data_IF_326679470715
#
_entry.id   IF_326679470715
#
_cell.length_a   1.000
_cell.length_b   1.000
_cell.length_c   1.000
_cell.angle_alpha   90.00
_cell.angle_beta   90.00
_cell.angle_gamma   90.00
#
_symmetry.space_group_name_H-M   'P 1'
#
loop_
_entity.id
_entity.type
_entity.pdbx_description
1 polymer ?
#
# COMPACT_ATOMS: atom_id res chain seq x y z
N UNK A 1 -16.67 14.04 -13.44
CA UNK A 1 -15.88 12.52 -13.41
C UNK A 1 -17.08 11.75 -12.89
N UNK A 2 -17.59 11.15 -13.85
CA UNK A 2 -18.96 9.96 -13.26
C UNK A 2 -17.75 8.60 -12.68
N UNK A 3 -17.54 8.62 -11.69
CA UNK A 3 -17.05 7.75 -10.89
C UNK A 3 -18.04 6.43 -10.87
N UNK A 4 -18.44 5.51 -12.28
CA UNK A 4 -18.97 4.21 -11.78
C UNK A 4 -18.29 3.12 -11.33
N UNK A 5 -19.45 3.04 -10.38
CA UNK A 5 -19.10 1.91 -8.85
C UNK A 5 -18.70 0.31 -9.81
N UNK A 6 -17.39 0.36 -9.09
CA UNK A 6 -16.81 -0.81 -9.42
C UNK A 6 -15.76 -0.80 -10.64
N UNK A 7 -15.89 0.37 -11.17
CA UNK A 7 -14.36 0.27 -11.86
C UNK A 7 -13.07 0.66 -11.09
N UNK A 8 -12.31 -0.57 -11.14
CA UNK A 8 -10.61 -0.29 -10.74
C UNK A 8 -10.05 0.94 -11.07
N UNK A 9 -9.46 1.50 -10.39
CA UNK A 9 -8.90 2.68 -10.81
C UNK A 9 -7.71 2.60 -10.25
N UNK A 10 -6.50 1.91 -11.10
CA UNK A 10 -5.09 1.68 -10.54
C UNK A 10 -4.82 2.82 -9.92
N UNK A 11 -3.11 3.23 -9.23
CA UNK A 11 -2.57 4.05 -8.82
C UNK A 11 -1.58 4.03 -10.57
N UNK A 12 -1.35 5.73 -10.15
CA UNK A 12 -0.89 5.86 -12.08
C UNK A 12 0.27 6.22 -11.56
N UNK A 13 1.71 5.90 -12.43
CA UNK A 13 2.82 6.71 -12.71
C UNK A 13 2.92 7.46 -13.93
N UNK A 14 3.41 8.62 -13.20
CA UNK A 14 3.53 9.54 -14.60
C UNK A 14 5.47 9.30 -14.83
N UNK A 15 6.17 8.68 -15.64
CA UNK A 15 7.13 8.81 -15.46
C UNK A 15 7.82 10.34 -15.98
N UNK A 16 8.31 11.09 -14.47
CA UNK A 16 8.91 12.20 -14.69
C UNK A 16 10.51 12.35 -14.17
N UNK A 17 10.81 10.75 -14.56
CA UNK A 17 12.39 10.43 -14.34
C UNK A 17 13.28 11.87 -14.82
N UNK A 18 13.96 12.39 -14.33
CA UNK A 18 14.95 13.45 -15.16
C UNK A 18 16.24 12.52 -15.88
N UNK A 19 16.39 12.52 -16.94
CA UNK A 19 17.46 12.57 -18.02
C UNK A 19 18.87 11.92 -17.44
N UNK A 20 18.74 12.57 -16.46
CA UNK A 20 20.12 12.91 -15.27
C UNK A 20 19.92 12.44 -14.39
N UNK A 21 21.05 11.84 -13.18
CA UNK A 21 20.71 11.43 -12.03
C UNK A 21 20.53 12.43 -11.67
N UNK A 22 20.04 12.19 -10.00
CA UNK A 22 19.88 12.81 -8.76
C UNK A 22 21.22 13.11 -8.60
N UNK A 23 21.54 14.82 -8.23
CA UNK A 23 22.62 15.70 -8.03
C UNK A 23 23.85 14.67 -7.06
N UNK A 24 22.61 14.27 -5.85
CA UNK A 24 23.12 13.82 -4.33
C UNK A 24 22.17 12.17 -4.31
N UNK A 25 22.53 11.30 -3.98
CA UNK A 25 23.81 11.29 -3.55
C UNK A 25 24.98 11.29 -5.08
N UNK A 26 26.45 11.62 -5.05
CA UNK A 26 26.97 11.80 -6.15
C UNK A 26 27.16 11.13 -7.13
N UNK A 27 26.60 10.59 -8.30
CA UNK A 27 27.44 9.64 -8.87
C UNK A 27 28.41 9.12 -8.84
N UNK A 28 29.49 10.42 -9.13
CA UNK A 28 30.73 10.32 -9.24
C UNK A 28 31.57 9.70 -7.79
N UNK A 29 30.75 9.64 -6.82
CA UNK A 29 31.35 9.85 -5.19
C UNK A 29 30.52 8.20 -4.71
N UNK A 30 29.40 7.78 -4.85
CA UNK A 30 28.98 6.64 -4.99
C UNK A 30 28.07 5.42 -5.48
N UNK A 31 27.86 4.50 -5.16
CA UNK A 31 27.69 3.15 -6.08
C UNK A 31 26.33 2.82 -5.08
N UNK A 32 25.40 3.41 -4.80
CA UNK A 32 24.39 2.98 -3.93
C UNK A 32 23.53 2.01 -4.39
N UNK A 33 22.94 0.75 -3.33
CA UNK A 33 22.08 -0.10 -3.66
C UNK A 33 21.48 -0.10 -2.31
N UNK A 34 20.41 -1.12 -2.61
CA UNK A 34 19.36 -1.55 -1.62
C UNK A 34 18.66 -0.52 -0.53
N UNK A 35 18.06 0.37 -1.34
CA UNK A 35 17.48 1.77 -1.14
C UNK A 35 16.38 1.34 0.16
N UNK A 36 16.66 2.21 0.99
CA UNK A 36 15.19 2.04 1.86
C UNK A 36 14.79 3.88 2.45
N UNK A 37 14.42 3.83 3.51
CA UNK A 37 13.79 5.01 3.61
C UNK A 37 12.51 5.03 4.91
N UNK A 38 12.27 6.23 4.92
CA UNK A 38 11.26 6.72 5.84
C UNK A 38 10.65 8.44 5.67
N UNK A 39 9.76 8.72 5.52
CA UNK A 39 9.30 10.62 5.51
C UNK A 39 7.79 10.28 4.82
N UNK A 40 7.39 11.72 4.69
CA UNK A 40 6.59 11.88 3.86
C UNK A 40 6.13 13.54 3.47
N UNK A 41 5.57 14.16 2.77
CA UNK A 41 5.50 15.00 1.85
C UNK A 41 6.55 16.27 1.61
N UNK A 42 7.06 15.34 0.61
CA UNK A 42 8.85 16.35 0.48
C UNK A 42 9.71 16.05 1.28
N UNK A 43 9.17 15.67 2.91
CA UNK A 43 10.77 15.62 3.79
C UNK A 43 10.60 14.04 3.96
N UNK A 44 12.27 13.71 3.95
CA UNK A 44 12.33 12.15 3.74
C UNK A 44 13.39 11.57 3.51
N UNK A 45 14.25 10.42 4.57
CA UNK A 45 15.10 10.33 4.24
C UNK A 45 15.27 9.13 3.60
N UNK A 46 16.26 8.78 3.03
CA UNK A 46 17.10 7.59 1.99
C UNK A 46 17.98 7.07 2.79
N UNK A 47 18.28 5.95 2.63
CA UNK A 47 19.50 5.19 3.41
C UNK A 47 19.80 3.76 2.49
N UNK A 48 20.76 3.76 2.28
CA UNK A 48 21.55 3.29 0.53
C UNK A 48 23.24 2.28 1.23
N UNK A 49 23.55 1.49 1.06
CA UNK A 49 24.37 0.72 0.72
C UNK A 49 25.40 1.37 -0.04
N UNK A 50 26.29 1.59 0.02
CA UNK A 50 27.27 2.19 -1.02
C UNK A 50 28.87 0.96 -1.20
N UNK A 51 28.56 0.39 -2.76
CA UNK A 51 28.84 -0.77 -3.36
C UNK A 51 29.98 -0.47 -4.43
N UNK A 52 30.70 0.99 -3.59
CA UNK A 52 31.73 1.25 -4.73
C UNK A 52 32.92 0.40 -4.38
N UNK A 53 34.14 0.28 -5.57
CA UNK A 53 35.09 -0.28 -5.44
C UNK A 53 36.05 -0.18 -4.21
N UNK A 54 36.52 -1.23 -3.20
CA UNK A 54 37.49 -0.78 -2.33
C UNK A 54 36.75 -1.46 -0.83
N UNK A 55 35.98 -1.77 -0.19
CA UNK A 55 34.91 -2.19 0.53
C UNK A 55 34.90 -3.99 0.25
N UNK A 56 35.44 -4.55 1.49
CA UNK A 56 35.00 -6.10 1.49
C UNK A 56 34.24 -6.34 1.08
N UNK A 57 33.59 -7.91 0.41
CA UNK A 57 32.27 -8.34 -0.40
C UNK A 57 31.35 -8.48 1.32
N UNK A 58 30.58 -8.12 1.44
CA UNK A 58 29.62 -8.56 2.29
C UNK A 58 29.75 -7.83 3.63
N UNK A 59 30.29 -6.30 3.35
CA UNK A 59 30.62 -5.24 4.17
C UNK A 59 31.09 -3.71 3.71
N UNK A 60 29.61 -3.59 2.95
CA UNK A 60 29.53 -2.62 2.49
C UNK A 60 28.84 -1.12 3.51
N UNK A 61 29.45 0.23 4.12
CA UNK A 61 28.95 0.64 4.28
C UNK A 61 27.04 1.23 4.06
N UNK A 62 26.53 1.69 5.39
CA UNK A 62 24.90 2.22 5.23
C UNK A 62 25.26 3.77 5.09
N UNK A 63 25.05 4.46 4.10
CA UNK A 63 24.66 6.07 4.64
C UNK A 63 23.33 6.32 4.27
N UNK A 64 23.66 7.40 4.78
CA UNK A 64 21.79 8.06 4.86
C UNK A 64 21.84 9.65 4.32
N UNK A 65 20.91 10.22 3.50
CA UNK A 65 20.61 11.34 3.19
C UNK A 65 19.33 12.02 3.27
N UNK A 66 19.46 13.05 4.08
CA UNK A 66 17.80 13.53 4.08
C UNK A 66 17.49 14.65 3.67
N UNK A 67 16.02 15.03 2.63
CA UNK A 67 15.81 16.00 2.37
C UNK A 67 14.34 16.53 2.33
N UNK A 68 14.11 18.28 2.61
CA UNK A 68 13.23 18.77 3.37
C UNK A 68 12.16 19.91 1.94
N UNK A 69 12.51 19.22 0.84
CA UNK A 69 12.44 20.29 -0.56
C UNK A 69 12.01 19.23 -1.76
N UNK A 70 11.71 17.98 -1.41
CA UNK A 70 11.69 16.95 -2.04
C UNK A 70 12.47 15.95 -3.11
N UNK A 71 12.56 15.30 -3.99
CA UNK A 71 13.94 14.47 -4.40
C UNK A 71 14.92 15.32 -4.84
N UNK A 72 14.94 16.17 -5.33
CA UNK A 72 16.09 17.50 -5.83
C UNK A 72 16.49 18.22 -4.90
N UNK A 73 15.93 18.10 -3.64
CA UNK A 73 16.50 18.70 -2.47
C UNK A 73 17.74 17.92 -1.44
N UNK A 74 17.97 16.46 -1.59
CA UNK A 74 19.08 15.97 -1.18
C UNK A 74 20.42 17.08 -1.06
N UNK A 75 21.57 17.03 0.54
CA UNK A 75 22.43 17.62 0.43
C UNK A 75 23.41 17.22 -0.05
N UNK A 76 24.74 18.08 -0.26
CA UNK A 76 25.73 17.29 -1.00
C UNK A 76 26.12 16.67 -0.48
N UNK A 77 26.51 15.96 0.98
CA UNK A 77 26.77 14.70 1.73
C UNK A 77 26.30 14.17 2.42
N UNK A 78 26.65 13.11 1.93
CA UNK A 78 25.41 11.54 2.92
C UNK A 78 26.34 11.95 4.04
N UNK A 79 25.30 11.12 5.29
CA UNK A 79 25.70 10.92 6.43
C UNK A 79 26.59 9.36 6.08
N UNK A 80 27.49 8.95 6.72
CA UNK A 80 28.09 7.80 7.06
C UNK A 80 27.23 7.07 8.34
N UNK A 81 26.63 5.96 8.34
CA UNK A 81 25.96 5.28 9.68
C UNK A 81 27.70 4.52 9.98
N UNK A 82 27.06 3.51 11.29
CA UNK A 82 27.88 2.82 12.10
C UNK A 82 27.30 1.57 11.77
N UNK A 83 26.99 1.54 10.60
CA UNK A 83 26.06 0.25 9.84
C UNK A 83 26.81 -0.17 9.12
N UNK A 84 27.10 -1.81 8.59
CA UNK A 84 27.94 -2.73 7.40
C UNK A 84 26.68 -3.83 7.03
N UNK A 85 25.64 -3.60 7.79
CA UNK A 85 24.68 -5.43 7.15
C UNK A 85 24.28 -4.86 5.91
N UNK A 86 23.56 -5.81 4.96
CA UNK A 86 22.85 -5.74 3.34
C UNK A 86 21.07 -5.08 4.26
N UNK A 87 20.84 -5.05 3.28
CA UNK A 87 19.25 -4.83 3.05
C UNK A 87 18.94 -4.23 4.52
N UNK A 88 19.81 -3.16 4.68
CA UNK A 88 19.22 -2.06 5.76
C UNK A 88 17.94 -1.48 5.70
N UNK A 89 17.14 -2.04 6.20
CA UNK A 89 15.89 -1.35 6.54
C UNK A 89 15.43 -0.81 7.24
N UNK A 90 15.32 0.43 7.42
CA UNK A 90 15.31 1.70 8.28
C UNK A 90 13.60 2.69 8.21
N UNK A 91 12.99 2.59 9.38
CA UNK A 91 11.87 3.60 9.45
C UNK A 91 12.12 4.01 10.89
N UNK A 92 11.14 5.44 10.63
CA UNK A 92 10.35 6.31 11.42
C UNK A 92 9.17 5.44 12.02
N UNK A 93 9.64 4.69 12.80
CA UNK A 93 8.16 3.54 13.58
C UNK A 93 8.89 3.66 15.28
N UNK A 94 8.65 4.47 16.49
CA UNK A 94 9.33 4.48 16.94
C UNK A 94 9.02 3.53 18.09
N UNK A 95 10.11 3.19 19.19
CA UNK A 95 10.09 1.80 20.02
C UNK A 95 10.80 2.04 21.03
N UNK A 96 10.33 1.05 22.14
CA UNK A 96 10.77 1.17 23.80
C UNK A 96 11.78 -0.28 23.70
N UNK A 97 13.15 0.07 23.84
CA UNK A 97 13.87 -1.18 24.33
C UNK A 97 14.82 -0.77 25.66
N UNK A 98 14.79 -1.99 26.51
CA UNK A 98 15.13 -1.77 27.92
C UNK A 98 14.58 0.02 28.43
N UNK A 99 13.76 0.27 28.43
CA UNK A 99 12.96 1.19 29.32
C UNK A 99 13.21 2.47 28.48
N UNK A 100 14.23 2.38 27.19
CA UNK A 100 14.56 3.63 26.66
C UNK A 100 14.04 3.40 25.47
N UNK A 101 13.29 4.70 24.90
CA UNK A 101 12.57 5.23 23.64
C UNK A 101 13.62 5.46 22.52
N UNK A 102 13.34 5.17 21.28
CA UNK A 102 14.55 5.45 20.25
C UNK A 102 13.23 5.92 19.10
N UNK A 103 13.48 7.28 18.38
CA UNK A 103 12.85 7.34 17.39
C UNK A 103 12.40 6.69 16.17
N UNK A 104 13.76 6.26 15.87
CA UNK A 104 14.07 4.94 14.49
C UNK A 104 14.20 3.31 15.46
N UNK A 105 13.86 2.51 14.39
CA UNK A 105 13.85 1.38 14.04
C UNK A 105 14.87 0.95 12.91
N UNK A 106 15.16 -0.04 12.53
CA UNK A 106 15.86 -1.06 11.24
C UNK A 106 16.07 -2.57 11.46
N UNK A 107 16.29 -3.05 10.14
CA UNK A 107 16.46 -4.62 10.41
C UNK A 107 17.60 -4.70 9.10
N UNK A 108 18.68 -5.43 9.20
CA UNK A 108 19.92 -5.61 8.46
C UNK A 108 20.23 -6.88 8.34
N UNK A 109 20.17 -7.66 7.39
CA UNK A 109 20.60 -8.63 6.98
C UNK A 109 22.32 -9.09 7.25
N UNK A 110 23.05 -9.88 7.96
CA UNK A 110 24.33 -9.88 8.39
C UNK A 110 25.08 -10.98 7.25
N UNK A 111 25.09 -10.26 6.26
CA UNK A 111 25.82 -11.02 5.01
C UNK A 111 24.84 -12.39 4.32
N UNK A 112 25.29 -12.99 3.54
CA UNK A 112 24.25 -14.14 2.54
C UNK A 112 23.79 -15.35 3.62
N UNK A 113 23.58 -14.81 4.97
CA UNK A 113 23.39 -16.35 5.86
C UNK A 113 21.69 -16.00 6.64
N UNK A 114 21.51 -16.40 7.35
CA UNK A 114 20.00 -16.72 7.83
C UNK A 114 19.82 -15.72 8.86
N UNK A 115 21.00 -14.81 9.17
CA UNK A 115 20.72 -14.12 10.42
C UNK A 115 20.42 -12.60 9.98
N UNK A 116 19.91 -12.37 10.76
CA UNK A 116 19.23 -10.54 10.68
C UNK A 116 19.78 -10.05 12.25
N UNK A 117 19.87 -8.57 12.48
CA UNK A 117 19.96 -7.83 13.31
C UNK A 117 18.49 -6.55 13.49
N UNK A 118 17.84 -6.12 14.21
CA UNK A 118 17.69 -5.26 14.96
C UNK A 118 18.10 -4.45 15.62
N UNK A 119 17.68 -3.06 15.06
CA UNK A 119 18.38 -1.73 15.07
C UNK A 119 17.55 -0.69 15.64
N UNK A 120 18.13 -0.03 16.85
CA UNK A 120 17.20 1.30 17.08
C UNK A 120 17.95 2.36 17.14
N UNK A 121 18.06 3.53 17.07
CA UNK A 121 18.26 4.98 16.75
C UNK A 121 17.54 6.43 17.41
N UNK A 122 18.25 7.50 17.67
CA UNK A 122 17.47 8.57 17.74
C UNK A 122 18.64 9.63 16.84
N UNK A 123 19.67 9.41 16.16
CA UNK A 123 20.16 10.03 15.06
C UNK A 123 20.39 8.96 13.68
N UNK A 124 20.25 9.52 12.96
CA UNK A 124 20.61 9.04 11.46
C UNK A 124 22.04 7.84 11.44
N UNK A 125 22.96 8.07 12.28
CA UNK A 125 24.11 7.46 12.27
C UNK A 125 24.43 6.51 13.54
N UNK A 126 24.46 7.17 14.39
CA UNK A 126 24.54 5.99 15.61
C UNK A 126 23.26 4.82 15.94
N UNK A 127 23.63 3.95 14.93
CA UNK A 127 22.52 2.84 15.62
C UNK A 127 23.06 1.65 16.51
N UNK A 128 22.45 1.50 17.30
CA UNK A 128 22.55 0.28 18.57
C UNK A 128 21.99 -0.85 17.72
N UNK A 129 22.77 -1.91 17.72
CA UNK A 129 22.60 -3.22 16.98
C UNK A 129 21.76 -3.79 19.08
N UNK A 130 20.47 -4.31 19.02
CA UNK A 130 19.63 -4.73 20.01
C UNK A 130 20.11 -6.28 20.28
N UNK A 131 19.55 -6.66 18.89
CA UNK A 131 19.72 -8.44 19.04
C UNK A 131 20.03 -8.83 17.40
N UNK A 132 20.57 -10.09 17.25
CA UNK A 132 20.39 -10.81 16.20
C UNK A 132 19.77 -12.05 16.52
N UNK A 133 18.66 -12.19 14.76
CA UNK A 133 18.45 -13.22 15.20
C UNK A 133 17.45 -13.81 13.78
N UNK A 134 16.84 -15.12 13.69
CA UNK A 134 16.55 -15.49 12.61
C UNK A 134 15.20 -16.07 12.29
N UNK A 135 14.74 -16.39 11.20
CA UNK A 135 13.05 -16.86 11.10
C UNK A 135 12.74 -17.96 11.34
N UNK A 136 13.22 -18.77 12.57
CA UNK A 136 12.96 -20.35 12.12
C UNK A 136 12.46 -21.42 11.38
N UNK A 137 10.53 -20.29 11.96
CA UNK A 137 9.88 -21.30 10.92
C UNK A 137 9.89 -21.20 9.38
N UNK A 138 10.92 -20.36 8.95
CA UNK A 138 10.87 -20.53 7.28
C UNK A 138 11.03 -21.78 6.50
N UNK A 139 11.36 -22.11 7.28
CA UNK A 139 11.63 -23.54 6.82
C UNK A 139 10.74 -24.78 6.61
N UNK A 140 9.66 -24.51 7.32
CA UNK A 140 8.55 -25.01 7.25
C UNK A 140 7.67 -24.85 5.87
N UNK A 141 8.14 -23.63 4.81
CA UNK A 141 7.40 -23.90 3.68
C UNK A 141 8.23 -24.61 2.49
N UNK A 142 9.54 -24.67 2.97
CA UNK A 142 10.15 -25.21 1.73
C UNK A 142 11.56 -26.13 2.34
N UNK A 143 11.76 -27.46 2.37
CA UNK A 143 12.48 -28.12 3.60
C UNK A 143 14.23 -27.27 2.90
N UNK A 144 14.94 -26.34 4.03
CA UNK A 144 16.57 -25.95 3.52
C UNK A 144 16.12 -24.57 3.33
N UNK A 145 14.38 -23.94 3.47
CA UNK A 145 14.63 -22.33 2.99
C UNK A 145 14.72 -21.65 4.37
N UNK A 146 15.31 -20.53 4.03
CA UNK A 146 15.51 -19.73 5.07
C UNK A 146 15.51 -18.35 4.63
N UNK A 147 15.18 -17.17 5.08
CA UNK A 147 15.26 -16.04 4.93
C UNK A 147 16.94 -15.50 5.06
N UNK A 148 16.82 -14.94 3.93
CA UNK A 148 18.93 -15.06 3.42
C UNK A 148 19.08 -13.43 3.63
N UNK A 149 18.46 -13.05 2.49
CA UNK A 149 18.39 -11.62 2.17
C UNK A 149 17.61 -10.44 3.44
N UNK A 150 17.68 -9.54 3.90
CA UNK A 150 17.19 -8.57 4.78
C UNK A 150 15.36 -8.06 3.85
N UNK A 151 14.97 -7.47 4.80
CA UNK A 151 13.65 -7.05 3.90
C UNK A 151 14.02 -5.85 3.29
N UNK A 152 13.16 -6.06 1.97
CA UNK A 152 13.41 -4.78 1.10
C UNK A 152 11.85 -3.98 1.67
N UNK A 153 11.40 -4.21 2.60
CA UNK A 153 10.51 -3.05 2.91
C UNK A 153 9.28 -3.41 4.71
N UNK A 154 9.21 -2.86 5.20
CA UNK A 154 8.47 -3.15 6.45
C UNK A 154 7.24 -1.97 6.26
N UNK A 155 6.30 -2.88 6.84
CA UNK A 155 4.93 -2.03 7.00
C UNK A 155 4.31 -2.35 8.65
N UNK A 156 3.62 -1.13 9.21
CA UNK A 156 2.65 -1.35 10.13
C UNK A 156 1.18 -1.07 9.54
N UNK A 157 0.40 -2.45 9.53
CA UNK A 157 -0.80 -2.25 9.15
C UNK A 157 -1.83 -3.02 10.12
N UNK A 158 -2.71 -2.16 10.39
CA UNK A 158 -3.76 -2.73 12.09
C UNK A 158 -2.92 -3.28 13.14
N UNK A 159 -1.63 -2.84 13.82
CA UNK A 159 -0.72 -2.93 15.13
C UNK A 159 0.14 -4.36 15.01
N UNK A 160 0.15 -4.97 13.66
CA UNK A 160 1.12 -5.80 13.12
C UNK A 160 2.05 -5.32 12.30
N UNK A 161 3.03 -5.73 11.99
CA UNK A 161 4.21 -5.28 11.75
C UNK A 161 4.68 -6.52 10.01
N UNK A 162 4.20 -6.26 9.19
CA UNK A 162 4.77 -7.26 8.05
C UNK A 162 6.25 -7.10 6.87
N UNK A 163 6.68 -7.82 6.72
CA UNK A 163 7.99 -7.55 6.13
C UNK A 163 7.96 -8.51 4.59
N UNK A 164 8.97 -8.38 3.86
CA UNK A 164 9.51 -8.87 2.74
C UNK A 164 10.50 -9.52 2.65
N UNK A 165 11.34 -10.69 3.01
CA UNK A 165 12.54 -10.85 2.91
C UNK A 165 12.72 -11.77 1.50
N UNK A 166 13.74 -12.15 1.05
CA UNK A 166 14.15 -12.71 -0.03
C UNK A 166 14.50 -14.35 0.71
N UNK A 167 14.31 -15.67 0.15
CA UNK A 167 14.31 -16.91 0.56
C UNK A 167 15.76 -17.29 -0.19
N UNK A 168 16.61 -17.76 0.40
CA UNK A 168 17.63 -18.73 -0.44
C UNK A 168 17.07 -19.70 -1.51
N UNK A 169 15.84 -20.18 -1.71
CA UNK A 169 15.10 -20.64 -2.40
C UNK A 169 14.69 -19.65 -3.62
N UNK A 170 14.72 -18.75 -3.71
CA UNK A 170 14.52 -17.60 -4.63
C UNK A 170 13.20 -16.74 -4.45
N UNK A 171 12.32 -17.40 -3.72
CA UNK A 171 11.16 -17.08 -3.27
C UNK A 171 11.29 -15.60 -2.50
N UNK A 172 9.97 -15.24 -2.39
CA UNK A 172 10.06 -13.74 -1.09
C UNK A 172 9.25 -14.89 -0.11
N UNK A 173 10.07 -14.54 1.26
CA UNK A 173 9.33 -15.17 2.30
C UNK A 173 8.46 -13.72 2.66
N UNK A 174 7.07 -14.08 3.35
CA UNK A 174 6.26 -12.87 3.61
C UNK A 174 6.42 -13.65 5.38
N UNK A 175 7.03 -12.04 5.91
CA UNK A 175 7.09 -12.17 7.94
C UNK A 175 5.90 -11.18 8.46
N UNK A 176 5.71 -11.93 9.35
CA UNK A 176 5.12 -10.92 10.72
C UNK A 176 5.53 -10.72 11.89
N UNK A 177 5.14 -9.74 12.25
CA UNK A 177 5.59 -9.62 13.79
C UNK A 177 5.08 -9.04 14.29
N UNK A 178 4.59 -8.86 16.02
CA UNK A 178 3.60 -8.04 16.72
C UNK A 178 4.22 -7.13 17.26
N UNK A 179 5.69 -6.92 17.41
CA UNK A 179 6.10 -5.90 18.20
C UNK A 179 7.53 -4.94 17.35
N UNK A 180 7.65 -5.58 15.95
CA UNK A 180 8.25 -5.40 15.07
C UNK A 180 9.86 -4.94 15.58
N UNK A 181 10.46 -6.22 16.18
CA UNK A 181 11.70 -6.30 17.21
C UNK A 181 12.43 -7.67 15.89
N UNK A 182 12.55 -8.16 17.16
CA UNK A 182 13.21 -9.77 16.88
C UNK A 182 12.69 -10.99 16.65
N UNK A 183 10.73 -10.96 17.14
CA UNK A 183 10.06 -12.11 17.12
C UNK A 183 9.45 -12.43 15.64
N UNK A 184 9.43 -12.28 14.28
CA UNK A 184 8.88 -12.38 13.14
C UNK A 184 8.95 -14.02 13.26
N UNK A 185 7.91 -14.13 12.24
CA UNK A 185 7.86 -15.37 11.64
C UNK A 185 7.06 -15.31 10.86
N UNK A 186 7.15 -16.26 9.67
CA UNK A 186 6.92 -16.50 8.40
C UNK A 186 5.44 -16.91 8.16
N UNK A 187 4.54 -16.27 7.16
CA UNK A 187 3.00 -16.69 7.31
C UNK A 187 2.89 -17.13 5.41
N UNK A 188 3.72 -17.05 5.15
CA UNK A 188 3.86 -17.12 3.62
C UNK A 188 5.18 -17.46 2.38
N UNK A 189 4.71 -17.71 1.64
CA UNK A 189 6.02 -17.76 0.84
C UNK A 189 5.19 -17.76 -0.62
N UNK A 190 5.77 -16.81 -1.64
CA UNK A 190 5.34 -16.43 -2.74
C UNK A 190 6.32 -16.29 -3.91
N UNK A 191 6.74 -17.10 -5.07
CA UNK A 191 7.80 -16.73 -6.06
C UNK A 191 8.51 -17.73 -6.22
N UNK A 192 9.16 -18.07 -6.85
CA UNK A 192 10.57 -19.20 -7.60
C UNK A 192 10.40 -20.43 -8.29
N UNK A 193 11.27 -21.38 -8.83
CA UNK A 193 11.06 -21.87 -9.59
C UNK A 193 9.82 -23.24 -9.59
N UNK A 194 9.06 -23.00 -8.35
CA UNK A 194 8.21 -24.12 -8.62
C UNK A 194 6.58 -23.26 -9.13
N UNK A 195 6.02 -23.98 -10.03
CA UNK A 195 5.25 -23.86 -10.83
C UNK A 195 3.38 -23.79 -10.04
N UNK A 196 3.52 -22.91 -8.72
CA UNK A 196 2.58 -22.33 -8.08
C UNK A 196 3.01 -21.36 -7.03
N UNK A 197 3.58 -21.09 -6.69
CA UNK A 197 4.12 -20.33 -5.85
C UNK A 197 3.45 -18.58 -5.56
N UNK A 198 1.99 -18.68 -5.33
CA UNK A 198 2.04 -17.19 -4.12
C UNK A 198 0.94 -16.19 -5.47
N UNK A 199 0.63 -15.08 -5.21
CA UNK A 199 0.01 -13.80 -5.78
C UNK A 199 0.43 -13.66 -7.25
N UNK A 200 1.86 -13.27 -6.91
CA UNK A 200 2.47 -11.90 -8.00
C UNK A 200 3.11 -13.26 -9.40
N UNK A 201 3.45 -14.35 -9.19
CA UNK A 201 4.34 -15.10 -10.19
C UNK A 201 5.36 -14.62 -10.63
N UNK A 202 6.10 -13.74 -10.09
CA UNK A 202 7.35 -13.00 -10.92
C UNK A 202 7.96 -13.92 -11.79
N UNK A 203 7.60 -14.09 -12.84
CA UNK A 203 8.59 -15.16 -13.68
C UNK A 203 9.61 -14.95 -14.28
N UNK A 204 10.58 -14.46 -13.89
CA UNK A 204 12.10 -13.80 -14.17
C UNK A 204 12.42 -13.41 -13.32
N UNK A 205 12.68 -13.09 -12.21
CA UNK A 205 13.56 -12.87 -11.18
C UNK A 205 12.66 -13.15 -9.62
N UNK A 206 12.93 -14.08 -8.61
CA UNK A 206 12.03 -14.35 -7.84
C UNK A 206 12.21 -13.12 -6.73
N UNK A 207 13.21 -12.28 -6.85
CA UNK A 207 13.82 -11.49 -5.83
C UNK A 207 12.82 -10.76 -5.62
N UNK A 208 12.16 -10.15 -4.09
CA UNK A 208 10.86 -9.10 -3.44
C UNK A 208 11.26 -7.87 -3.75
N UNK A 209 12.16 -7.53 -4.60
CA UNK A 209 12.51 -6.07 -5.43
C UNK A 209 11.40 -5.29 -5.43
N UNK A 210 11.52 -3.81 -4.96
CA UNK A 210 10.75 -2.91 -5.01
C UNK A 210 9.33 -2.95 -3.88
N UNK A 211 8.98 -1.92 -3.87
CA UNK A 211 8.43 -1.21 -2.48
C UNK A 211 6.72 -1.88 -2.26
N UNK A 212 5.97 -2.34 -1.04
CA UNK A 212 4.85 -2.87 -0.98
C UNK A 212 4.36 -1.28 0.05
N UNK A 213 2.74 -1.02 -0.15
CA UNK A 213 2.12 0.38 -0.01
C UNK A 213 1.18 0.09 0.32
N UNK A 214 1.25 0.62 1.68
CA UNK A 214 -0.63 0.69 2.31
C UNK A 214 -0.96 2.10 1.37
N UNK A 215 -2.20 1.96 0.63
CA UNK A 215 -2.88 2.95 -0.41
C UNK A 215 -3.54 4.05 0.58
N UNK A 216 -3.65 3.44 2.39
CA UNK A 216 -4.34 5.09 2.99
C UNK A 216 -5.90 4.55 2.50
N UNK A 217 -6.28 5.10 3.67
CA UNK A 217 -7.91 4.93 3.73
C UNK A 217 -8.76 4.00 3.58
N UNK A 218 -7.97 2.96 3.37
CA UNK A 218 -8.42 1.62 3.97
C UNK A 218 -8.96 0.93 2.38
N UNK A 219 -8.04 1.77 1.41
CA UNK A 219 -8.18 1.56 -0.18
C UNK A 219 -7.51 0.14 -0.58
N UNK A 220 -6.63 -0.98 0.43
CA UNK A 220 -6.29 -1.59 -0.06
C UNK A 220 -4.30 -1.61 0.17
N UNK A 221 -3.90 -2.28 -0.69
CA UNK A 221 -2.05 -2.86 -0.22
C UNK A 221 -1.87 -2.43 -2.28
N UNK A 222 -0.55 -1.85 -2.34
CA UNK A 222 0.60 -1.78 -4.01
C UNK A 222 1.19 -2.51 -3.59
N UNK A 223 1.85 -3.04 -4.82
CA UNK A 223 2.93 -3.43 -4.91
C UNK A 223 3.72 -2.70 -6.00
N UNK A 224 5.09 -1.70 -5.42
CA UNK A 224 6.10 -1.41 -6.83
C UNK A 224 6.62 -2.93 -7.15
N UNK A 225 6.58 -3.47 -8.27
CA UNK A 225 7.43 -4.68 -8.53
C UNK A 225 8.15 -4.15 -9.07
N UNK A 226 9.67 -4.92 -9.33
CA UNK A 226 11.10 -5.18 -10.03
C UNK A 226 11.46 -5.93 -10.54
N UNK A 227 11.03 -5.69 -12.50
CA UNK A 227 11.60 -6.62 -12.88
C UNK A 227 12.91 -6.26 -13.53
N UNK A 228 14.18 -7.00 -13.02
CA UNK A 228 15.56 -6.37 -13.27
C UNK A 228 15.87 -6.24 -15.15
N UNK A 229 16.14 -5.38 -15.26
CA UNK A 229 16.48 -5.55 -17.03
C UNK A 229 15.16 -5.12 -18.23
N UNK A 230 14.18 -5.22 -17.01
CA UNK A 230 12.82 -4.55 -18.21
C UNK A 230 11.70 -3.31 -17.50
N UNK A 231 11.76 -2.97 -16.22
CA UNK A 231 11.00 -2.56 -15.50
C UNK A 231 10.41 -2.62 -14.49
N UNK A 232 9.40 -1.26 -14.08
CA UNK A 232 8.96 -1.02 -12.93
C UNK A 232 7.32 -1.62 -13.23
N UNK A 233 6.61 -2.74 -12.13
CA UNK A 233 5.41 -2.84 -12.86
C UNK A 233 4.44 -2.56 -11.24
N UNK A 234 3.34 -2.39 -11.51
CA UNK A 234 2.15 -1.90 -10.28
C UNK A 234 1.57 -2.91 -10.21
N UNK A 235 1.05 -3.49 -9.25
CA UNK A 235 -0.17 -4.77 -8.31
C UNK A 235 -0.93 -3.71 -7.56
N UNK A 236 -2.11 -3.89 -7.54
CA UNK A 236 -2.84 -3.87 -5.96
C UNK A 236 -3.55 -4.51 -5.92
N UNK A 237 -4.01 -4.55 -4.72
CA UNK A 237 -4.79 -5.23 -3.69
C UNK A 237 -5.82 -4.97 -3.04
N UNK A 238 -7.47 -4.68 -3.50
CA UNK A 238 -8.26 -3.87 -3.13
C UNK A 238 -8.81 -4.55 -1.95
N UNK A 239 -8.65 -5.88 -1.98
CA UNK A 239 -8.71 -6.58 -0.68
C UNK A 239 -7.61 -6.66 0.56
N UNK A 240 -6.94 -6.03 0.62
CA UNK A 240 -5.93 -6.05 1.73
C UNK A 240 -5.99 -4.87 2.21
N UNK A 241 -6.93 -4.73 2.85
CA UNK A 241 -7.64 -3.27 3.60
C UNK A 241 -6.82 -3.50 5.34
N UNK A 242 -6.44 -2.39 5.60
CA UNK A 242 -5.90 -1.48 6.91
C UNK A 242 -6.59 -2.13 7.76
N UNK A 243 -7.91 -2.34 7.70
CA UNK A 243 -8.62 -2.64 8.73
C UNK A 243 -9.21 -4.08 9.58
N UNK A 244 -8.70 -4.97 8.46
CA UNK A 244 -9.43 -6.56 8.05
C UNK A 244 -7.91 -6.99 9.74
N UNK A 245 -8.72 -7.98 10.80
CA UNK A 245 -7.54 -9.04 11.19
C UNK A 245 -6.18 -9.18 10.39
N UNK A 246 -5.32 -9.72 11.08
CA UNK A 246 -4.24 -9.93 10.69
C UNK A 246 -4.71 -11.27 9.95
N UNK A 247 -5.22 -12.88 9.87
CA UNK A 247 -5.83 -13.55 9.31
C UNK A 247 -6.91 -13.10 8.16
N UNK A 248 -7.54 -12.51 8.52
CA UNK A 248 -7.96 -11.30 7.12
C UNK A 248 -7.17 -11.05 5.72
N UNK A 249 -6.38 -10.01 6.61
CA UNK A 249 -5.57 -9.17 5.77
C UNK A 249 -4.45 -10.43 4.66
N UNK A 250 -3.82 -11.48 5.99
CA UNK A 250 -3.01 -12.29 5.30
C UNK A 250 -3.98 -13.09 4.11
N UNK A 251 -4.96 -13.70 4.17
CA UNK A 251 -5.92 -14.22 3.36
C UNK A 251 -6.37 -13.60 2.38
N UNK A 252 -6.16 -12.04 2.54
CA UNK A 252 -6.51 -11.31 1.12
C UNK A 252 -5.05 -11.13 0.26
N UNK A 253 -3.65 -11.24 1.40
CA UNK A 253 -2.69 -10.73 0.44
C UNK A 253 -2.39 -12.17 -0.72
N UNK A 254 -2.43 -13.35 0.24
CA UNK A 254 -1.80 -14.18 -0.93
C UNK A 254 -2.86 -14.68 -1.72
N UNK A 255 -4.16 -14.43 -1.65
CA UNK A 255 -5.01 -14.76 -2.66
C UNK A 255 -4.95 -14.07 -4.15
N UNK A 256 -4.55 -14.51 -5.24
CA UNK A 256 -3.95 -14.35 -6.51
C UNK A 256 -4.99 -13.69 -7.19
N UNK A 257 -5.96 -13.95 -7.04
CA UNK A 257 -7.01 -13.28 -7.69
C UNK A 257 -7.62 -11.99 -7.40
N UNK A 258 -7.26 -11.76 -6.18
CA UNK A 258 -7.29 -10.13 -5.77
C UNK A 258 -6.06 -9.29 -6.02
N UNK A 259 -5.07 -9.64 -6.60
CA UNK A 259 -3.82 -8.86 -7.38
C UNK A 259 -4.36 -8.28 -8.92
N UNK A 260 -4.45 -7.21 -8.72
CA UNK A 260 -5.12 -6.34 -10.20
C UNK A 260 -3.60 -5.60 -10.43
N UNK A 261 -3.72 -5.89 -11.87
CA UNK A 261 -2.44 -5.14 -12.08
C UNK A 261 -2.35 -3.36 -12.85
N UNK A 262 -1.90 -2.88 -13.18
CA UNK A 262 -1.67 -1.52 -13.59
C UNK A 262 -2.90 -1.64 -15.58
N UNK A 263 -2.82 -2.59 -16.02
CA UNK A 263 -3.35 -2.77 -16.93
C UNK A 263 -4.73 -3.75 -16.86
N UNK A 264 -5.29 -3.63 -15.68
CA UNK A 264 -6.63 -4.10 -15.15
C UNK A 264 -6.74 -5.41 -14.88
N UNK A 265 -5.42 -6.18 -15.28
CA UNK A 265 -5.71 -7.96 -15.48
C UNK A 265 -5.62 -8.31 -14.29
N UNK A 266 -6.49 -9.26 -13.54
CA UNK A 266 -6.24 -9.66 -12.47
C UNK A 266 -5.08 -11.28 -12.35
N UNK A 267 -4.06 -11.94 -11.44
CA UNK A 267 -3.60 -12.63 -11.56
C UNK A 267 -2.79 -13.04 -12.17
N UNK A 268 -1.91 -13.97 -13.10
CA UNK A 268 -0.45 -13.72 -13.82
C UNK A 268 -0.46 -12.54 -14.39
N UNK A 269 0.78 -11.39 -14.27
CA UNK A 269 0.70 -10.73 -15.30
C UNK A 269 1.21 -11.09 -16.64
N UNK A 270 0.59 -11.20 -17.41
CA UNK A 270 1.06 -11.51 -19.05
C UNK A 270 1.32 -10.35 -19.85
N UNK A 271 1.31 -8.84 -19.48
CA UNK A 271 1.29 -8.03 -20.79
C UNK A 271 3.42 -7.38 -20.05
N UNK A 272 3.60 -6.99 -21.63
CA UNK A 272 5.24 -6.51 -21.51
C UNK A 272 5.23 -4.86 -21.26
N UNK A 273 4.22 -4.45 -21.09
CA UNK A 273 4.54 -2.64 -20.87
C UNK A 273 4.62 -2.23 -19.31
N UNK A 274 5.86 -1.78 -18.92
CA UNK A 274 5.57 -1.56 -17.30
C UNK A 274 5.11 0.00 -16.84
N UNK A 275 5.02 0.19 -15.95
CA UNK A 275 4.87 1.58 -15.55
C UNK A 275 5.97 2.89 -15.52
N UNK A 276 7.19 2.02 -15.31
CA UNK A 276 8.63 2.71 -15.78
C UNK A 276 9.54 1.67 -16.57
N UNK A 277 9.84 2.28 -17.49
CA UNK A 277 10.69 1.26 -18.43
C UNK A 277 12.40 1.96 -18.39
N UNK A 278 13.33 0.84 -18.50
CA UNK A 278 14.86 1.02 -18.80
C UNK A 278 14.55 2.10 -20.05
N UNK A 279 15.45 2.81 -20.47
CA UNK A 279 16.35 3.98 -21.38
C UNK A 279 17.31 3.41 -22.04
N UNK A 280 17.82 3.83 -22.99
CA UNK A 280 19.34 4.10 -23.53
C UNK A 280 20.08 4.83 -22.76
N UNK A 281 19.81 5.67 -21.78
CA UNK A 281 19.68 6.58 -20.71
C UNK A 281 20.75 6.14 -19.07
N UNK A 282 19.47 5.04 -18.99
CA UNK A 282 19.01 4.60 -17.37
C UNK A 282 18.53 3.26 -16.99
N UNK A 283 18.95 2.34 -17.08
CA UNK A 283 18.56 1.26 -16.22
C UNK A 283 18.04 1.49 -14.68
N UNK A 284 16.92 0.68 -14.44
CA UNK A 284 15.90 0.11 -13.36
C UNK A 284 16.58 -1.12 -12.61
N UNK A 285 16.88 -1.02 -10.97
CA UNK A 285 17.04 -1.93 -9.96
C UNK A 285 16.50 -2.31 -8.79
N UNK A 286 16.15 -1.12 -8.47
CA UNK A 286 15.38 -0.90 -6.90
C UNK A 286 14.92 0.45 -6.50
N UNK A 287 13.71 0.23 -5.66
CA UNK A 287 12.80 0.99 -5.51
C UNK A 287 12.78 1.32 -4.47
N UNK A 288 12.08 2.49 -3.28
CA UNK A 288 11.02 2.41 -2.13
C UNK A 288 10.54 3.70 -3.11
N UNK A 289 9.41 3.51 -1.76
CA UNK A 289 8.34 4.07 -2.08
C UNK A 289 8.19 5.41 -0.64
N UNK A 290 8.20 6.55 -0.49
CA UNK A 290 7.93 8.05 0.01
C UNK A 290 6.20 7.95 0.10
N UNK A 291 5.65 7.67 0.68
CA UNK A 291 4.48 8.20 1.22
C UNK A 291 4.14 9.31 1.68
N UNK A 292 2.80 10.07 0.98
CA UNK A 292 2.34 11.62 1.09
C UNK A 292 1.26 11.37 2.46
N UNK A 293 1.35 12.19 3.55
CA UNK A 293 0.75 12.52 4.70
C UNK A 293 -1.01 12.84 4.53
N UNK A 294 -1.44 13.37 3.56
CA UNK A 294 -1.79 12.88 2.58
C UNK A 294 -2.30 11.82 1.47
N UNK A 295 -2.78 10.96 1.63
CA UNK A 295 -2.54 9.64 0.63
C UNK A 295 -3.25 9.60 -0.69
N UNK A 296 -4.31 10.40 -0.72
CA UNK A 296 -4.64 11.21 -2.33
C UNK A 296 -3.81 11.89 -2.72
N UNK A 297 -2.55 12.54 -2.28
CA UNK A 297 -1.63 13.73 -2.88
C UNK A 297 -0.29 12.19 -3.48
N UNK A 298 0.32 13.22 -4.31
CA UNK A 298 1.18 12.06 -5.26
C UNK A 298 2.61 12.07 -4.04
N UNK A 299 2.82 10.52 -4.58
CA UNK A 299 3.92 10.21 -3.36
C UNK A 299 4.78 9.57 -4.81
N UNK A 300 6.44 9.97 -4.12
CA UNK A 300 7.97 9.85 -4.68
C UNK A 300 8.05 7.86 -5.00
N UNK A 301 8.59 7.89 -5.96
CA UNK A 301 8.95 6.14 -6.13
C UNK A 301 10.68 6.86 -6.21
N UNK A 302 11.49 6.49 -5.26
CA UNK A 302 12.91 6.87 -5.04
C UNK A 302 13.08 5.40 -6.21
N UNK A 303 14.39 5.69 -6.59
CA UNK A 303 15.20 3.89 -7.25
C UNK A 303 16.53 4.39 -7.52
N UNK A 304 17.39 3.19 -7.88
CA UNK A 304 18.48 2.89 -8.08
C UNK A 304 18.70 2.81 -9.29
N UNK A 305 19.61 3.16 -10.15
CA UNK A 305 19.64 3.70 -11.62
C UNK A 305 21.13 3.51 -11.98
N UNK A 306 21.40 2.59 -13.24
CA UNK A 306 22.77 2.48 -13.55
C UNK A 306 22.76 4.01 -14.84
N UNK A 307 23.52 5.00 -15.09
CA UNK A 307 23.07 6.48 -15.61
C UNK A 307 23.97 6.41 -16.50
N UNK A 308 23.84 5.78 -17.94
CA UNK A 308 24.57 5.27 -18.89
C UNK A 308 25.82 6.28 -19.58
N UNK A 309 25.32 7.83 -19.48
CA UNK A 309 25.64 9.10 -19.54
C UNK A 309 26.87 9.24 -18.90
N UNK A 310 27.48 8.48 -17.86
CA UNK A 310 28.55 8.82 -17.11
C UNK A 310 29.65 8.08 -17.06
N UNK A 311 30.77 8.02 -18.62
CA UNK A 311 31.96 6.71 -17.93
C UNK A 311 32.12 7.02 -16.95
N UNK A 312 32.13 5.55 -16.34
CA UNK A 312 32.74 4.50 -15.20
C UNK A 312 31.70 5.21 -13.54
N UNK A 313 30.51 5.83 -13.62
CA UNK A 313 29.50 5.82 -12.49
C UNK A 313 28.45 4.84 -13.03
N UNK A 314 28.20 3.48 -11.92
CA UNK A 314 27.68 2.64 -12.93
C UNK A 314 26.30 2.75 -12.00
N UNK A 315 26.04 3.49 -10.40
CA UNK A 315 24.93 3.65 -10.00
C UNK A 315 24.45 4.52 -9.44
N UNK A 316 23.18 5.81 -9.74
CA UNK A 316 22.97 6.91 -8.74
C UNK A 316 21.35 6.47 -8.19
N UNK A 317 20.96 7.65 -8.08
CA UNK A 317 18.92 7.94 -7.21
C UNK A 317 18.75 8.42 -8.67
N UNK A 318 17.14 7.99 -8.89
CA UNK A 318 16.15 8.58 -9.79
C UNK A 318 15.05 8.10 -9.12
N UNK A 319 14.01 9.17 -9.55
CA UNK A 319 12.70 9.24 -9.55
C UNK A 319 11.81 9.29 -9.79
N UNK A 320 10.74 8.81 -9.66
CA UNK A 320 9.50 8.95 -9.70
C UNK A 320 8.01 9.39 -9.55
N UNK A 321 6.95 10.33 -10.44
CA UNK A 321 5.63 10.51 -9.13
C UNK A 321 4.80 8.97 -9.30
N UNK A 322 3.97 8.13 -7.91
CA UNK A 322 3.26 7.84 -8.22
C UNK A 322 1.64 8.37 -7.32
N UNK A 323 0.94 8.58 -8.23
CA UNK A 323 -0.59 9.00 -7.97
C UNK A 323 -1.38 8.29 -7.97
N UNK A 324 -1.32 8.01 -6.34
CA UNK A 324 -2.61 6.71 -5.79
C UNK A 324 -4.16 7.29 -5.85
N UNK A 325 -4.47 6.03 -5.90
CA UNK A 325 -6.28 6.04 -6.61
C UNK A 325 -7.13 6.68 -5.60
N UNK A 326 -7.61 7.57 -5.86
CA UNK A 326 -8.76 8.49 -5.27
C UNK A 326 -9.49 6.95 -4.32
N UNK A 327 -9.63 7.81 -2.89
CA UNK A 327 -10.68 7.42 -2.05
C UNK A 327 -11.86 6.52 -2.48
N UNK A 328 -12.75 5.29 -2.14
CA UNK A 328 -14.04 5.18 -2.37
C UNK A 328 -14.76 6.17 -2.13
N UNK A 329 -16.07 6.45 -2.85
CA UNK A 329 -16.80 7.78 -2.72
C UNK A 329 -17.44 7.48 -1.70
N UNK A 330 -18.30 6.03 -1.15
CA UNK A 330 -18.78 6.04 0.52
C UNK A 330 -18.09 5.88 1.50
N UNK A 331 -17.76 7.23 2.29
CA UNK A 331 -17.17 7.80 3.87
C UNK A 331 -18.16 6.99 4.97
N UNK A 332 -16.94 5.94 5.92
CA UNK A 332 -17.91 5.92 6.99
C UNK A 332 -17.25 7.26 8.29
N UNK A 333 -17.89 8.37 8.37
CA UNK A 333 -17.31 9.52 9.28
C UNK A 333 -16.82 8.62 10.18
N UNK A 334 -17.52 7.62 11.35
CA UNK A 334 -17.61 7.06 12.22
C UNK A 334 -16.10 6.41 12.49
N UNK A 335 -15.67 5.90 10.80
CA UNK A 335 -14.67 4.95 11.57
C UNK A 335 -13.83 5.55 11.09
N UNK A 336 -13.66 6.28 10.28
CA UNK A 336 -12.43 6.98 9.07
C UNK A 336 -12.32 5.86 7.76
N UNK A 337 -13.18 5.54 7.23
CA UNK A 337 -13.05 4.62 6.29
C UNK A 337 -13.58 4.44 4.78
N UNK A 338 -13.18 4.28 4.00
CA UNK A 338 -14.00 4.59 2.73
C UNK A 338 -13.67 3.31 1.72
N UNK A 339 -14.92 3.20 0.99
CA UNK A 339 -15.62 2.20 0.37
C UNK A 339 -16.08 2.69 -1.35
N UNK A 340 -15.87 1.66 -2.21
CA UNK A 340 -16.42 1.75 -3.28
C UNK A 340 -17.80 1.63 -3.59
N UNK A 341 -18.42 0.89 -2.73
CA UNK A 341 -20.23 0.73 -2.99
C UNK A 341 -20.53 1.07 -1.29
N UNK A 342 -21.83 1.51 -1.95
CA UNK A 342 -22.89 2.42 -0.48
C UNK A 342 -23.16 0.53 0.62
N UNK A 343 -23.57 -0.52 -0.87
CA UNK A 343 -23.77 -1.60 0.69
C UNK A 343 -22.78 -2.29 0.68
N UNK A 344 -21.33 -2.26 0.93
CA UNK A 344 -20.23 -2.80 1.35
C UNK A 344 -19.78 -2.01 2.65
N UNK A 345 -20.06 -0.77 2.86
CA UNK A 345 -19.87 0.37 3.38
C UNK A 345 -21.44 0.36 4.90
N UNK A 346 -22.24 -0.34 4.38
CA UNK A 346 -23.59 -0.51 4.92
C UNK A 346 -23.18 -1.22 5.78
N UNK A 347 -22.42 -2.71 5.27
CA UNK A 347 -22.31 -4.22 5.53
C UNK A 347 -21.29 -3.78 6.85
N UNK A 348 -20.39 -3.09 6.77
CA UNK A 348 -19.35 -2.82 7.29
C UNK A 348 -19.83 -1.95 8.40
N UNK A 349 -20.79 -0.86 8.08
CA UNK A 349 -20.75 -0.01 9.22
C UNK A 349 -21.23 -1.12 11.07
N UNK A 350 -21.33 -0.17 11.75
CA UNK A 350 -21.51 -0.47 12.99
C UNK A 350 -22.78 0.34 12.94
N UNK A 351 -23.62 -0.40 14.27
CA UNK A 351 -24.91 0.59 14.69
C UNK A 351 -24.76 1.88 14.92
N UNK A 352 -25.34 3.04 14.55
CA UNK A 352 -24.88 4.69 14.73
C UNK A 352 -24.34 4.79 14.05
N UNK A 353 -23.35 4.49 13.02
CA UNK A 353 -22.34 4.89 11.98
C UNK A 353 -23.14 5.69 11.31
N UNK A 354 -22.17 6.78 10.90
CA UNK A 354 -22.35 7.86 10.04
C UNK A 354 -21.58 7.58 8.38
N UNK A 355 -22.72 7.42 7.44
CA UNK A 355 -22.28 7.32 6.02
C UNK A 355 -22.69 8.41 5.45
N UNK A 356 -21.39 8.83 4.65
CA UNK A 356 -21.74 9.92 3.53
C UNK A 356 -21.37 9.43 2.16
N UNK A 357 -22.11 9.61 1.13
CA UNK A 357 -22.08 9.02 -0.06
C UNK A 357 -22.13 10.47 -1.09
N UNK A 358 -20.68 10.21 -1.71
CA UNK A 358 -20.49 11.62 -2.58
C UNK A 358 -21.56 11.51 -3.75
N UNK A 359 -21.46 12.41 -4.64
CA UNK A 359 -22.18 12.53 -5.78
C UNK A 359 -21.84 11.38 -6.75
N UNK A 360 -22.78 10.58 -7.23
CA UNK A 360 -22.49 9.65 -8.32
C UNK A 360 -23.79 8.43 -8.98
N UNK A 361 -23.78 8.08 -9.62
CA UNK A 361 -24.70 7.23 -9.97
C UNK A 361 -24.19 5.45 -9.42
N UNK A 362 -24.86 4.79 -8.08
CA UNK A 362 -24.63 3.82 -7.60
C UNK A 362 -25.65 2.49 -8.06
N UNK A 363 -25.08 1.43 -8.73
CA UNK A 363 -25.82 0.56 -9.20
C UNK A 363 -26.07 -0.77 -8.44
N UNK A 364 -26.76 -0.80 -7.42
CA UNK A 364 -26.83 -1.56 -6.46
C UNK A 364 -28.47 -1.56 -5.42
N UNK A 365 -28.10 -2.83 -4.98
CA UNK A 365 -29.55 -2.70 -3.61
C UNK A 365 -28.89 -2.41 -2.64
N UNK A 366 -29.45 -1.55 -1.93
CA UNK A 366 -28.75 -1.01 -0.87
C UNK A 366 -29.68 -1.14 0.45
N UNK A 367 -29.21 -2.49 1.24
CA UNK A 367 -30.06 -3.38 2.91
C UNK A 367 -29.65 -2.48 3.80
N UNK A 368 -30.54 -1.87 4.10
CA UNK A 368 -29.98 -1.67 5.76
C UNK A 368 -30.77 -2.36 6.97
N UNK A 369 -30.23 -2.87 7.57
CA UNK A 369 -30.55 -4.06 8.70
C UNK A 369 -30.44 -3.34 10.58
N UNK A 370 -29.57 -2.38 10.13
CA UNK A 370 -29.15 -1.81 11.49
C UNK A 370 -29.09 -0.87 11.88
N UNK A 371 -29.14 -0.07 12.84
CA UNK A 371 -29.23 1.35 13.02
C UNK A 371 -27.85 2.96 12.39
N UNK A 372 -28.25 3.16 11.68
CA UNK A 372 -27.35 3.99 10.78
C UNK A 372 -27.49 5.57 10.61
N UNK A 373 -26.77 6.33 10.06
CA UNK A 373 -27.33 7.50 9.18
C UNK A 373 -26.68 7.81 7.56
N UNK A 374 -27.44 7.05 6.48
CA UNK A 374 -27.12 7.38 5.37
C UNK A 374 -27.14 8.90 4.50
N UNK A 375 -26.15 9.62 4.77
CA UNK A 375 -26.43 10.94 4.03
C UNK A 375 -26.07 10.99 2.74
N UNK A 376 -26.61 11.56 1.58
CA UNK A 376 -26.20 11.39 0.38
C UNK A 376 -25.71 12.72 0.05
N UNK A 377 -25.10 13.64 -1.18
CA UNK A 377 -24.31 14.32 -1.67
C UNK A 377 -25.39 16.10 -1.26
N UNK A 378 -26.66 15.38 -0.85
CA UNK A 378 -27.62 16.66 -0.94
C UNK A 378 -29.00 16.38 0.78
N UNK A 379 -27.86 15.82 1.36
CA UNK A 379 -27.87 15.69 3.08
C UNK A 379 -28.59 16.91 3.25
N UNK A 380 -29.34 17.65 3.87
CA UNK A 380 -29.77 18.54 4.34
C UNK A 380 -30.36 19.70 3.56
N UNK A 381 -30.57 19.23 2.49
CA UNK A 381 -31.38 20.08 1.04
C UNK A 381 -32.26 19.29 0.67
N UNK A 382 -33.77 20.25 0.97
CA UNK A 382 -34.84 20.18 0.79
C UNK A 382 -35.50 19.78 -0.57
N UNK A 383 -35.47 19.15 -1.59
CA UNK A 383 -35.90 18.71 -2.51
C UNK A 383 -36.81 19.37 -2.92
N UNK A 384 -37.71 20.37 -2.22
CA UNK A 384 -39.46 21.18 -2.70
C UNK A 384 -38.71 22.52 -2.81
N UNK A 385 -39.33 23.03 -3.88
CA UNK A 385 -39.24 24.66 -4.42
C UNK A 385 -38.03 24.47 -5.58
N UNK A 386 -37.43 23.02 -6.27
CA UNK A 386 -36.27 23.51 -7.31
C UNK A 386 -35.04 23.51 -6.92
N UNK A 387 -35.01 23.27 -5.40
CA UNK A 387 -33.43 23.64 -5.14
C UNK A 387 -32.30 22.22 -5.66
N UNK A 388 -33.16 21.31 -5.78
CA UNK A 388 -32.24 20.16 -6.29
C UNK A 388 -33.04 19.53 -7.86
N UNK A 389 -32.07 19.00 -8.03
CA UNK A 389 -32.45 18.43 -9.99
C UNK A 389 -32.09 17.09 -10.10
N UNK A 390 -33.13 16.71 -10.73
CA UNK A 390 -33.46 15.07 -10.46
C UNK A 390 -32.15 14.64 -12.13
N UNK A 391 -31.66 13.76 -11.76
CA UNK A 391 -30.50 13.17 -12.36
C UNK A 391 -28.79 14.07 -12.13
N UNK A 392 -29.27 15.17 -11.76
CA UNK A 392 -28.04 15.92 -11.57
C UNK A 392 -26.32 15.29 -11.34
N UNK A 393 -25.35 15.89 -11.76
CA UNK A 393 -23.44 15.13 -11.62
C UNK A 393 -23.97 15.79 -9.32
N UNK A 394 -24.54 16.39 -8.97
CA UNK A 394 -24.60 16.94 -7.86
C UNK A 394 -25.45 15.92 -7.07
N UNK A 395 -26.12 15.07 -7.29
CA UNK A 395 -26.86 13.75 -6.60
C UNK A 395 -26.21 12.42 -6.37
N UNK A 396 -26.66 12.33 -5.45
CA UNK A 396 -26.36 10.43 -4.89
C UNK A 396 -27.30 9.81 -5.42
N UNK A 397 -26.97 8.92 -6.08
CA UNK A 397 -28.84 8.24 -7.14
C UNK A 397 -28.38 6.66 -6.75
N UNK A 398 -29.05 6.43 -6.50
CA UNK A 398 -28.99 4.61 -6.37
C UNK A 398 -30.02 4.09 -7.66
N UNK A 399 -29.33 3.30 -8.43
CA UNK A 399 -30.35 3.10 -9.73
C UNK A 399 -30.37 1.68 -9.74
N UNK A 400 -31.90 1.31 -9.82
CA UNK A 400 -32.08 -0.23 -9.66
C UNK A 400 -32.27 -0.93 -10.72
N UNK A 401 -31.41 -0.15 -11.81
CA UNK A 401 -31.21 -0.60 -13.14
C UNK A 401 -32.49 -1.39 -13.63
N UNK A 402 -33.25 -1.06 -13.88
CA UNK A 402 -35.04 -1.93 -13.95
C UNK A 402 -34.55 -3.67 -13.56
N UNK A 403 -33.52 -4.12 -12.88
CA UNK A 403 -33.52 -4.94 -13.06
C UNK A 403 -33.29 -5.80 -11.50
N UNK A 404 -33.36 -4.20 -10.57
CA UNK A 404 -32.97 -4.92 -8.90
C UNK A 404 -34.94 -4.93 -8.64
N UNK A 405 -35.38 -5.64 -7.63
CA UNK A 405 -36.86 -5.36 -6.86
C UNK A 405 -36.42 -4.35 -6.23
N UNK A 406 -35.49 -3.53 -5.63
CA UNK A 406 -35.78 -2.93 -4.80
C UNK A 406 -34.35 -1.89 -4.87
N UNK A 407 -34.41 -0.66 -4.98
CA UNK A 407 -33.07 0.48 -4.52
C UNK A 407 -32.77 0.39 -3.66
N UNK A 408 -33.58 0.89 -2.63
CA UNK A 408 -33.08 0.70 -0.78
C UNK A 408 -34.36 -0.32 -0.30
N UNK A 409 -33.68 -1.21 0.78
CA UNK A 409 -34.49 -2.11 1.66
C UNK A 409 -33.94 -1.75 3.14
N UNK A 410 -35.07 -1.28 3.99
CA UNK A 410 -35.06 -0.94 5.09
C UNK A 410 -35.77 -2.15 5.88
N UNK A 411 -34.82 -3.35 6.49
CA UNK A 411 -35.54 -4.69 6.98
C UNK A 411 -34.74 -4.73 8.02
N UNK A 412 -35.55 -5.20 9.15
CA UNK A 412 -36.12 -5.71 10.39
C UNK A 412 -35.60 -7.28 10.65
N UNK A 413 -35.19 -8.46 11.25
CA UNK A 413 -35.13 -9.78 11.30
C UNK A 413 -36.38 -10.15 11.11
N UNK A 414 -37.54 -9.41 11.75
CA UNK A 414 -38.79 -9.78 11.80
C UNK A 414 -39.83 -8.86 12.67
N UNK A 415 -40.66 -8.98 13.15
CA UNK A 415 -42.28 -8.68 14.05
C UNK A 415 -41.20 -7.52 15.25
N UNK A 416 -40.41 -8.96 15.44
CA UNK A 416 -39.86 -8.87 17.05
C UNK A 416 -38.56 -8.13 17.51
N UNK A 417 -37.42 -8.02 15.86
CA UNK A 417 -36.46 -7.68 15.79
C UNK A 417 -36.46 -6.91 14.46
N UNK A 418 -36.96 -5.58 15.11
CA UNK A 418 -37.27 -4.68 13.66
C UNK A 418 -35.95 -3.31 14.41
N UNK A 419 -35.33 -2.97 13.00
CA UNK A 419 -34.88 -2.00 12.65
C UNK A 419 -35.09 -0.85 13.03
N UNK A 420 -34.45 -0.40 13.31
CA UNK A 420 -34.64 1.30 14.12
C UNK A 420 -33.87 2.44 13.97
N UNK A 421 -34.29 3.16 13.56
CA UNK A 421 -33.86 5.11 14.21
C UNK A 421 -32.08 4.58 12.90
N UNK A 422 -32.90 4.37 11.78
CA UNK A 422 -32.37 4.34 10.47
C UNK A 422 -32.19 6.08 9.81
N UNK A 423 -31.28 7.26 9.65
CA UNK A 423 -31.76 7.90 9.01
C UNK A 423 -31.21 7.84 7.42
N UNK A 424 -31.90 8.39 6.42
CA UNK A 424 -31.89 8.25 5.27
C UNK A 424 -32.08 10.03 4.64
N UNK A 425 -31.12 10.57 4.20
CA UNK A 425 -31.15 11.86 3.16
C UNK A 425 -30.17 11.97 2.52
N UNK A 426 -31.13 13.08 0.78
CA UNK A 426 -29.92 13.55 0.03
C UNK A 426 -29.78 12.87 -1.11
N UNK A 427 -30.52 11.57 -1.11
CA UNK A 427 -30.37 10.76 -2.40
C UNK A 427 -31.44 10.90 -3.60
N UNK A 428 -30.83 10.39 -4.50
CA UNK A 428 -32.47 9.93 -5.34
C UNK A 428 -32.54 8.80 -5.61
N UNK A 429 -33.16 7.88 -5.84
CA UNK A 429 -33.65 6.33 -6.02
C UNK A 429 -34.85 6.05 -6.80
N UNK A 430 -34.35 5.19 -7.67
CA UNK A 430 -34.97 5.34 -9.04
C UNK A 430 -34.81 3.63 -10.07
N UNK A 431 -35.90 3.20 -10.82
CA UNK A 431 -35.58 2.44 -11.31
C UNK A 431 -35.58 0.37 -11.08
N UNK A 432 -35.48 1.31 -9.70
CA UNK A 432 -36.55 -0.28 -9.50
C UNK A 432 -37.70 -1.17 -10.07
N UNK A 433 -37.68 -2.50 -9.60
CA UNK A 433 -39.14 -3.22 -10.80
C UNK A 433 -40.00 -3.53 -9.53
N UNK A 434 -40.09 -3.04 -8.06
CA UNK A 434 -40.74 -3.41 -7.44
C UNK A 434 -41.50 -2.00 -6.44
N UNK A 435 -39.91 -1.49 -5.65
CA UNK A 435 -40.29 -0.41 -5.15
C UNK A 435 -38.72 0.09 -5.29
N UNK A 436 -38.90 1.96 -5.13
CA UNK A 436 -37.34 2.44 -5.04
C UNK A 436 -37.14 2.10 -3.54
N UNK A 437 -37.60 2.61 -2.70
CA UNK A 437 -37.67 2.00 -1.27
C UNK A 437 -38.60 1.40 -0.94
N UNK A 438 -38.32 0.33 0.28
CA UNK A 438 -39.15 -1.00 0.90
C UNK A 438 -39.04 -0.61 2.19
N UNK A 439 -39.99 -1.07 3.24
CA UNK A 439 -39.53 -0.93 4.57
C UNK A 439 -40.32 -2.31 5.09
N UNK A 440 -39.19 -3.40 6.02
CA UNK A 440 -40.22 -4.48 6.17
C UNK A 440 -39.37 -4.53 7.78
N UNK A 441 -40.66 -4.49 8.64
CA UNK A 441 -39.85 -4.38 10.20
C UNK A 441 -39.04 -3.48 10.60
N UNK A 442 -39.78 -1.88 10.25
CA UNK A 442 -38.61 -0.85 10.53
C UNK A 442 -39.91 0.06 11.13
N UNK A 443 -38.83 0.57 11.91
CA UNK A 443 -39.36 1.68 13.26
C UNK A 443 -38.66 2.88 12.99
N UNK A 444 -38.86 4.03 12.88
CA UNK A 444 -38.23 5.34 13.54
C UNK A 444 -37.26 5.68 12.42
N UNK A 445 -37.86 5.51 11.06
CA UNK A 445 -37.02 5.71 9.94
C UNK A 445 -37.40 7.10 9.47
N UNK A 446 -36.26 7.88 9.06
CA UNK A 446 -36.61 9.06 8.67
C UNK A 446 -35.77 9.35 7.10
N UNK A 447 -36.72 9.59 5.74
CA UNK A 447 -36.23 8.90 4.48
C UNK A 447 -36.50 10.59 3.89
#
# INVERSE_FOLDING_TARGET
MTAQAGTFVPAKVTDQTPTSPLLNPDPATYEPRYISGFGSNNTFTVFWEDRRPGYPADNYPVFAATTINGPTGFPTEAAICNVTDTHFCAKAMPVTVEGTNYAYRAWGAVGNIPQHRFYVANDLTNWRCVSTFTITNATGFNPGEFAYYGFHDVLLINGTYYAWGEGNGGGTLMVRSPTGKDDWEAFARVGGDEQADGPLWLQESPIPSGAFIDLGYNRGLGKVHVRKSSGFYLAINTACRANLSPAEFEAAFTNVANWTWDNGTTGLYTNTTPILSNTTARTLRECWVVPNADPDGDWVIVYNADFKAVPGATNALGFAKLTPPPPGPVHNVTKDLYYDRIQLAVDEAGAGDVLRVAAGTYRETVTISKSLNLLGAQAGVDPRGGARTEGSASESIIDGQSSRPEGMFIKGAGATSRVTNVLVDGFEIHHATDANIRFDFANNVTV
#
